data_IF_843732537514
#
_entry.id   IF_843732537514
#
_cell.length_a   1.000
_cell.length_b   1.000
_cell.length_c   1.000
_cell.angle_alpha   90.00
_cell.angle_beta   90.00
_cell.angle_gamma   90.00
#
_symmetry.space_group_name_H-M   'P 1'
#
loop_
_entity.id
_entity.type
_entity.pdbx_description
1 polymer ?
#
# COMPACT_ATOMS: atom_id res chain seq x y z
N UNK A 1 -13.93 -10.30 -5.08
CA UNK A 1 -13.61 -9.68 -4.34
C UNK A 1 -12.00 -9.58 -4.00
N UNK A 2 -11.42 -8.79 -3.25
CA UNK A 2 -9.77 -8.80 -3.35
C UNK A 2 -10.03 -9.81 -1.53
N UNK A 3 -8.71 -10.63 -1.59
CA UNK A 3 -8.54 -11.21 -0.25
C UNK A 3 -7.06 -11.56 0.27
N UNK A 4 -6.48 -12.24 0.76
CA UNK A 4 -5.32 -12.08 1.30
C UNK A 4 -4.71 -13.09 0.68
N UNK A 5 -4.98 -14.32 -0.28
CA UNK A 5 -4.14 -15.01 -1.26
C UNK A 5 -3.60 -14.29 -2.03
N UNK A 6 -4.59 -12.81 -2.43
CA UNK A 6 -4.16 -12.48 -3.18
C UNK A 6 -2.48 -11.48 -3.04
N UNK A 7 -2.32 -11.15 -1.94
CA UNK A 7 -1.05 -10.94 -1.22
C UNK A 7 0.02 -11.48 -1.00
N UNK A 8 0.05 -12.85 -1.47
CA UNK A 8 1.01 -13.77 -1.16
C UNK A 8 2.29 -13.54 -1.44
N UNK A 9 2.14 -12.96 -2.95
CA UNK A 9 3.71 -12.22 -3.66
C UNK A 9 4.32 -11.03 -2.60
N UNK A 10 3.59 -10.15 -1.85
CA UNK A 10 4.11 -9.04 -0.99
C UNK A 10 4.95 -9.30 0.13
N UNK A 11 4.63 -11.06 0.37
CA UNK A 11 5.20 -11.18 1.61
C UNK A 11 6.48 -11.30 1.15
N UNK A 12 7.72 -11.38 2.36
CA UNK A 12 9.23 -11.30 2.35
C UNK A 12 9.68 -10.53 0.96
N UNK A 13 8.99 -9.51 0.37
CA UNK A 13 9.54 -8.59 -0.95
C UNK A 13 9.76 -7.18 -0.01
N UNK A 14 10.64 -6.65 -0.80
CA UNK A 14 11.30 -5.35 -0.29
C UNK A 14 10.80 -4.58 -0.98
N UNK A 15 10.10 -2.62 -0.60
CA UNK A 15 9.88 -1.54 -1.21
C UNK A 15 11.23 -1.32 -1.78
N UNK A 16 11.01 -1.42 -3.41
CA UNK A 16 12.30 -0.80 -4.17
C UNK A 16 12.07 0.52 -4.99
N UNK A 17 10.86 1.16 -4.84
CA UNK A 17 10.48 2.04 -5.65
C UNK A 17 9.36 2.60 -5.36
N UNK A 18 9.16 3.96 -5.10
CA UNK A 18 7.83 4.76 -5.33
C UNK A 18 7.84 5.62 -7.05
N UNK A 19 6.77 5.39 -7.68
CA UNK A 19 6.57 6.49 -8.85
C UNK A 19 5.39 7.34 -7.88
N UNK A 20 5.65 8.71 -8.66
CA UNK A 20 4.81 9.86 -7.89
C UNK A 20 4.22 10.05 -9.27
N UNK A 21 2.72 10.63 -9.48
CA UNK A 21 2.15 10.77 -10.52
C UNK A 21 0.99 11.93 -9.97
N UNK A 22 0.31 12.71 -10.97
CA UNK A 22 -1.21 13.26 -10.72
C UNK A 22 -2.19 12.55 -10.54
N UNK A 23 -2.69 11.99 -9.35
CA UNK A 23 -3.62 11.38 -9.07
C UNK A 23 -3.52 10.46 -8.62
N UNK A 24 -2.05 9.87 -8.19
CA UNK A 24 -1.76 8.82 -7.53
C UNK A 24 0.02 8.28 -7.28
N UNK A 25 0.06 7.46 -6.27
CA UNK A 25 1.04 7.23 -6.15
C UNK A 25 1.71 5.86 -6.17
N UNK A 26 2.93 5.20 -6.88
CA UNK A 26 2.88 3.52 -7.10
C UNK A 26 3.97 2.93 -6.47
N UNK A 27 3.87 2.02 -5.59
CA UNK A 27 4.37 1.64 -4.68
C UNK A 27 4.86 0.02 -5.69
N UNK A 28 6.17 -0.14 -5.42
CA UNK A 28 7.13 -0.92 -6.82
C UNK A 28 7.83 -1.88 -6.00
N UNK A 29 7.86 -3.23 -5.72
CA UNK A 29 8.39 -4.33 -5.02
C UNK A 29 9.36 -4.83 -5.41
N UNK A 30 10.26 -5.68 -5.21
CA UNK A 30 11.44 -6.28 -5.42
C UNK A 30 10.89 -7.64 -6.64
N UNK A 31 9.78 -7.66 -5.72
CA UNK A 31 8.70 -9.19 -6.22
C UNK A 31 8.34 -8.81 -7.68
N UNK A 32 8.29 -7.54 -8.22
CA UNK A 32 7.28 -6.95 -9.54
C UNK A 32 5.99 -6.68 -9.17
N UNK A 33 5.55 -6.81 -7.92
CA UNK A 33 3.93 -6.36 -7.76
C UNK A 33 4.08 -5.11 -7.34
N UNK A 34 3.10 -4.68 -7.67
CA UNK A 34 3.26 -2.61 -7.51
C UNK A 34 1.70 -3.16 -6.89
N UNK A 35 1.52 -1.19 -5.94
CA UNK A 35 0.30 -0.93 -5.21
C UNK A 35 0.23 0.21 -6.05
N UNK A 36 -0.85 0.36 -6.60
CA UNK A 36 -1.28 1.99 -6.77
C UNK A 36 -2.17 2.30 -5.64
N UNK A 37 -1.41 3.32 -4.90
CA UNK A 37 -2.54 4.23 -4.20
C UNK A 37 -3.37 6.11 -4.61
N UNK A 38 -4.49 5.91 -4.63
CA UNK A 38 -5.09 7.11 -4.87
C UNK A 38 -6.01 7.61 -3.50
N UNK A 39 -5.90 6.84 -2.74
CA UNK A 39 -6.22 7.33 -1.56
C UNK A 39 -5.60 8.12 -0.24
N UNK A 40 -6.04 7.52 0.89
CA UNK A 40 -5.30 7.61 2.23
C UNK A 40 -4.71 6.89 2.81
N UNK A 41 -3.43 7.13 3.15
CA UNK A 41 -2.44 5.94 3.65
C UNK A 41 -2.09 6.43 5.06
N UNK A 42 -1.61 5.52 5.62
CA UNK A 42 -1.31 6.00 7.10
C UNK A 42 0.05 5.61 7.47
N UNK A 43 1.41 5.69 7.35
CA UNK A 43 2.72 5.08 8.00
C UNK A 43 2.74 5.47 9.50
N UNK A 44 2.75 4.47 10.37
CA UNK A 44 3.52 4.36 11.56
C UNK A 44 4.56 3.83 12.02
N UNK A 45 5.80 4.23 12.55
CA UNK A 45 7.04 4.09 13.42
C UNK A 45 7.20 4.54 14.40
N UNK A 46 7.24 3.49 15.13
CA UNK A 46 7.64 4.35 17.03
C UNK A 46 7.17 4.42 17.60
N UNK A 47 5.35 4.32 17.18
CA UNK A 47 4.42 4.94 17.75
C UNK A 47 4.00 6.02 17.35
N UNK A 48 4.47 6.83 15.75
CA UNK A 48 4.36 7.88 15.71
C UNK A 48 3.37 7.53 14.24
N UNK A 49 1.75 8.39 13.77
CA UNK A 49 1.02 8.40 12.75
C UNK A 49 1.91 9.26 11.89
N UNK A 50 1.66 9.01 10.51
CA UNK A 50 1.55 10.35 9.81
C UNK A 50 0.65 9.59 8.88
N UNK A 51 -0.74 10.84 8.39
CA UNK A 51 -1.35 10.61 6.95
C UNK A 51 -0.54 11.49 6.12
N UNK A 52 -0.77 10.58 4.93
CA UNK A 52 -0.95 11.43 3.52
C UNK A 52 -2.19 10.60 2.26
N UNK A 53 -1.51 10.91 1.16
CA UNK A 53 -3.49 10.94 0.15
C UNK A 53 -2.22 10.61 -1.02
N UNK A 54 -2.96 9.76 -1.95
CA UNK A 54 -2.43 9.46 -3.34
C UNK A 54 -2.25 10.09 -4.11
N UNK A 55 -3.06 11.11 -3.82
CA UNK A 55 -3.60 12.44 -4.61
C UNK A 55 -2.84 13.59 -4.29
N UNK A 56 -1.65 13.93 -3.41
CA UNK A 56 -0.75 14.37 -2.92
C UNK A 56 0.64 14.27 -2.63
N UNK A 57 1.19 14.89 -3.86
CA UNK A 57 2.59 14.27 -4.17
C UNK A 57 3.48 14.12 -3.28
N UNK A 58 3.18 15.55 -2.55
CA UNK A 58 4.12 15.80 -1.32
C UNK A 58 4.46 14.72 -0.48
N UNK A 59 3.08 14.43 -0.52
CA UNK A 59 3.05 13.09 0.96
C UNK A 59 3.63 11.73 0.57
N UNK A 60 4.15 11.20 -0.45
CA UNK A 60 5.05 10.69 -0.89
C UNK A 60 6.30 9.95 -0.15
N UNK A 61 6.82 11.38 0.44
CA UNK A 61 7.99 11.40 0.62
C UNK A 61 7.44 10.07 2.21
N UNK A 62 6.32 9.85 2.77
CA UNK A 62 6.06 9.27 4.11
C UNK A 62 6.67 7.90 3.36
N UNK A 63 6.64 7.38 2.31
CA UNK A 63 6.97 6.01 1.81
C UNK A 63 8.56 5.70 2.08
N UNK A 64 9.37 6.58 2.08
CA UNK A 64 10.70 6.48 2.06
C UNK A 64 11.40 5.89 3.13
N UNK A 65 10.80 5.84 4.37
CA UNK A 65 10.92 5.48 5.35
C UNK A 65 11.31 3.88 5.42
N UNK A 66 10.28 3.24 4.54
CA UNK A 66 9.78 1.87 4.17
C UNK A 66 11.33 1.23 2.80
N UNK A 67 11.69 2.14 2.26
CA UNK A 67 12.60 1.67 0.69
C UNK A 67 13.58 0.31 1.49
N UNK A 68 14.01 -0.29 1.34
CA UNK A 68 15.19 -1.71 1.95
C UNK A 68 14.27 -2.43 3.06
N UNK A 69 13.13 -2.14 3.39
CA UNK A 69 12.69 -2.92 4.64
C UNK A 69 11.47 -4.06 3.98
N UNK A 70 12.10 -5.40 4.58
CA UNK A 70 10.78 -6.68 4.18
C UNK A 70 9.63 -6.16 4.44
N UNK A 71 8.62 -7.09 3.62
CA UNK A 71 7.00 -6.89 4.35
C UNK A 71 7.02 -8.06 5.00
N UNK A 72 6.35 -8.35 6.39
CA UNK A 72 6.60 -9.48 7.04
C UNK A 72 5.22 -9.91 7.11
N UNK A 73 4.67 -9.09 6.66
CA UNK A 73 2.82 -9.93 6.76
C UNK A 73 1.97 -8.66 5.89
N UNK A 74 0.85 -9.39 5.18
CA UNK A 74 0.26 -8.33 4.86
C UNK A 74 -1.50 -9.02 5.17
N UNK A 75 -2.26 -7.88 5.49
CA UNK A 75 -3.37 -8.40 5.96
C UNK A 75 -4.48 -7.52 5.24
N UNK A 76 -5.49 -7.91 5.48
CA UNK A 76 -7.09 -7.14 5.26
C UNK A 76 -7.68 -6.60 6.47
N UNK A 77 -7.95 -5.41 6.88
CA UNK A 77 -8.77 -4.93 8.00
C UNK A 77 -9.97 -4.93 7.49
N UNK A 78 -10.68 -5.28 8.20
CA UNK A 78 -12.48 -5.46 8.06
C UNK A 78 -12.26 -5.71 6.29
N UNK A 79 -11.70 -6.05 5.40
CA UNK A 79 -11.92 -6.96 4.29
C UNK A 79 -11.58 -5.73 2.99
N UNK A 80 -11.15 -4.69 3.53
CA UNK A 80 -10.56 -3.50 2.71
C UNK A 80 -9.37 -2.73 2.81
N UNK A 81 -8.87 -2.41 4.33
CA UNK A 81 -8.08 -1.77 4.83
C UNK A 81 -6.83 -2.71 4.49
N UNK A 82 -6.04 -2.90 3.65
CA UNK A 82 -4.27 -3.18 3.56
C UNK A 82 -3.65 -2.68 3.77
N UNK A 83 -3.39 -3.21 5.07
CA UNK A 83 -1.86 -3.42 6.29
C UNK A 83 -0.84 -4.16 6.00
N UNK A 84 0.40 -3.28 5.37
CA UNK A 84 1.48 -3.91 5.41
C UNK A 84 2.12 -3.81 6.91
N UNK A 85 2.66 -4.81 7.25
CA UNK A 85 3.82 -4.59 8.31
C UNK A 85 5.25 -4.92 7.68
N UNK A 86 5.96 -4.35 7.90
CA UNK A 86 7.48 -4.40 7.95
C UNK A 86 8.55 -4.48 8.87
N UNK A 87 9.25 -4.75 8.24
CA UNK A 87 10.36 -4.95 9.61
C UNK A 87 10.75 -3.94 10.14
N UNK A 88 11.33 -4.23 11.50
CA UNK A 88 11.58 -2.79 12.30
C UNK A 88 10.47 -2.31 13.05
N UNK A 89 9.11 -2.91 13.06
CA UNK A 89 7.86 -2.21 13.48
C UNK A 89 7.28 -1.13 12.58
N UNK A 90 7.54 -1.30 11.46
CA UNK A 90 7.26 -0.06 10.99
C UNK A 90 5.57 -0.53 10.18
N UNK A 91 4.49 -0.07 9.97
CA UNK A 91 3.21 -0.32 9.40
C UNK A 91 2.91 0.27 8.27
N UNK A 92 2.33 0.27 7.19
CA UNK A 92 1.65 0.81 6.12
C UNK A 92 0.11 0.57 6.13
N UNK A 93 -0.74 1.60 6.16
CA UNK A 93 -2.50 1.08 6.38
C UNK A 93 -2.53 1.67 5.00
N UNK A 94 -3.32 1.25 3.91
CA UNK A 94 -4.03 1.85 3.08
C UNK A 94 -5.14 1.61 3.14
N UNK A 95 -6.37 2.95 2.95
CA UNK A 95 -7.46 3.17 3.84
C UNK A 95 -7.71 3.91 2.29
N UNK A 96 -9.26 2.65 1.81
CA UNK A 96 -10.20 3.39 0.74
C UNK A 96 -11.09 4.60 1.05
N UNK A 97 -11.73 4.59 0.04
CA UNK A 97 -12.79 5.71 0.42
C UNK A 97 -13.83 5.64 0.32
N UNK A 98 -15.12 5.89 0.71
CA UNK A 98 -16.32 5.06 0.87
C UNK A 98 -17.04 6.20 -0.60
N UNK A 99 -16.83 6.12 -1.25
CA UNK A 99 -17.20 6.56 -2.57
C UNK A 99 -17.37 6.15 -3.89
N UNK A 100 -17.78 4.87 -3.98
CA UNK A 100 -17.62 3.79 -5.16
C UNK A 100 -16.78 4.15 -6.18
N UNK A 101 -15.57 4.88 -6.04
CA UNK A 101 -14.56 5.21 -6.99
C UNK A 101 -13.42 4.19 -6.16
N UNK A 102 -12.29 4.07 -7.17
CA UNK A 102 -11.17 2.96 -7.28
C UNK A 102 -10.34 3.60 -6.57
N UNK A 103 -9.85 3.08 -5.10
CA UNK A 103 -9.27 3.92 -3.73
C UNK A 103 -7.63 2.98 -4.54
N UNK A 104 -7.09 1.78 -4.18
CA UNK A 104 -5.62 1.39 -4.95
C UNK A 104 -6.23 0.03 -5.51
N UNK A 105 -5.26 -0.36 -6.16
CA UNK A 105 -4.83 -1.39 -6.97
C UNK A 105 -3.35 -2.16 -6.75
N UNK A 106 -3.85 -3.51 -6.61
CA UNK A 106 -2.85 -4.65 -5.80
C UNK A 106 -2.80 -4.97 -7.47
N UNK A 107 -1.40 -4.97 -7.87
CA UNK A 107 -1.32 -5.90 -9.22
C UNK A 107 0.37 -7.00 -8.90
N UNK A 108 -0.23 -7.98 -8.72
CA UNK A 108 0.21 -9.47 -8.36
C UNK A 108 0.51 -10.04 -9.98
N UNK A 109 1.39 -11.28 -10.64
CA UNK A 109 1.17 -12.44 -10.79
C UNK A 109 0.19 -12.80 -11.33
N UNK A 110 -0.60 -12.98 -10.43
CA UNK A 110 -1.86 -13.62 -10.53
C UNK A 110 -3.56 -12.41 -11.10
N UNK A 111 -2.85 -11.36 -11.35
CA UNK A 111 -3.85 -10.61 -11.94
C UNK A 111 -3.90 -8.74 -11.15
N UNK A 112 -4.49 -8.32 -11.64
CA UNK A 112 -4.94 -6.89 -11.15
C UNK A 112 -5.92 -6.38 -9.98
N UNK A 113 -6.32 -6.40 -9.15
CA UNK A 113 -6.92 -6.55 -7.84
C UNK A 113 -7.36 -5.10 -7.32
N UNK A 114 -8.18 -4.38 -8.26
CA UNK A 114 -8.87 -2.75 -7.66
C UNK A 114 -9.55 -3.19 -6.45
N UNK A 115 -9.46 -2.14 -5.90
CA UNK A 115 -10.64 -2.00 -4.29
C UNK A 115 -11.48 -0.93 -4.73
N UNK A 116 -13.00 -1.01 -4.42
CA UNK A 116 -13.72 -0.24 -4.91
C UNK A 116 -14.56 -0.34 -3.72
N UNK A 117 -14.91 0.96 -2.95
CA UNK A 117 -16.05 0.26 -1.89
C UNK A 117 -16.87 1.88 -1.90
N UNK A 118 -18.25 1.27 -1.61
CA UNK A 118 -19.59 2.07 -1.92
C UNK A 118 -19.38 3.14 -0.75
#
# INVERSE_FOLDING_TARGET
>A
MIDEADFAELKSTLLTRVTVGVGSQVLIFGSGATIMVQCHFCCESAGREQWGHGEKIHTSALFFDFFNHRIEDALLECGEILVLRFEGGRFLKIVPERNGLESYVVTTRFGICPVVVA
#
